data_IF_428366557107
#
_entry.id   IF_428366557107
#
_cell.length_a   1.000
_cell.length_b   1.000
_cell.length_c   1.000
_cell.angle_alpha   90.00
_cell.angle_beta   90.00
_cell.angle_gamma   90.00
#
_symmetry.space_group_name_H-M   'P 1'
#
loop_
_entity.id
_entity.type
_entity.pdbx_description
1 polymer ?
#
# COMPACT_ATOMS: atom_id res chain seq x y z
N UNK A 1 0.18 -30.26 26.16
CA UNK A 1 1.78 -30.06 26.28
C UNK A 1 1.43 -29.83 24.63
N UNK A 2 2.18 -28.03 24.37
CA UNK A 2 2.20 -27.43 22.88
C UNK A 2 3.60 -28.29 22.45
N UNK A 3 3.75 -28.35 21.05
CA UNK A 3 4.86 -29.29 20.55
C UNK A 3 5.85 -27.72 20.39
N UNK A 4 7.48 -27.98 20.55
CA UNK A 4 8.59 -26.99 19.72
C UNK A 4 8.54 -27.23 18.18
N UNK A 5 9.03 -25.99 17.47
CA UNK A 5 9.25 -26.37 16.40
C UNK A 5 10.23 -27.08 15.79
N UNK A 6 11.26 -27.15 16.80
CA UNK A 6 12.66 -28.11 16.80
C UNK A 6 12.11 -29.45 16.81
N UNK A 7 10.80 -30.31 17.34
CA UNK A 7 10.09 -31.21 17.72
C UNK A 7 9.60 -31.15 16.37
N UNK A 8 8.52 -30.64 15.90
CA UNK A 8 7.79 -31.30 14.49
C UNK A 8 8.70 -31.52 13.61
N UNK A 9 9.81 -30.29 13.33
CA UNK A 9 10.62 -30.58 12.11
C UNK A 9 12.25 -29.88 12.35
N UNK A 10 12.65 -31.74 12.69
CA UNK A 10 13.76 -31.70 13.47
C UNK A 10 14.91 -31.43 12.75
N UNK A 11 14.89 -31.64 11.33
CA UNK A 11 15.73 -31.69 10.21
C UNK A 11 15.93 -30.41 9.70
N UNK A 12 15.35 -29.26 10.26
CA UNK A 12 16.05 -27.59 10.32
C UNK A 12 16.54 -27.71 10.91
N UNK A 13 17.14 -28.28 12.07
CA UNK A 13 17.78 -27.89 13.58
C UNK A 13 18.85 -28.08 12.83
N UNK A 14 19.65 -28.84 11.75
CA UNK A 14 20.81 -29.16 11.51
C UNK A 14 21.46 -28.15 11.45
N UNK A 15 20.58 -26.60 10.62
CA UNK A 15 21.32 -25.17 10.30
C UNK A 15 21.42 -24.81 11.63
N UNK A 16 22.62 -24.28 11.79
CA UNK A 16 22.45 -23.15 13.46
C UNK A 16 21.44 -22.15 13.13
N UNK A 17 21.38 -21.33 12.48
CA UNK A 17 20.92 -20.50 12.51
C UNK A 17 19.27 -20.55 12.79
N UNK A 18 19.32 -21.56 12.08
CA UNK A 18 17.57 -22.18 12.26
C UNK A 18 17.47 -22.47 13.48
N UNK A 19 18.28 -23.46 14.03
CA UNK A 19 18.34 -23.77 16.02
C UNK A 19 18.18 -22.73 16.69
N UNK A 20 18.96 -21.40 16.08
CA UNK A 20 18.81 -20.59 17.41
C UNK A 20 17.51 -19.38 17.13
N UNK A 21 16.95 -19.49 15.93
CA UNK A 21 16.21 -18.57 15.68
C UNK A 21 14.46 -19.78 16.29
N UNK A 22 14.84 -20.95 16.03
CA UNK A 22 13.03 -21.78 16.27
C UNK A 22 13.48 -22.81 17.06
N UNK A 23 14.49 -22.93 17.80
CA UNK A 23 14.87 -24.04 18.81
C UNK A 23 14.05 -24.01 20.07
N UNK A 24 13.36 -22.73 20.33
CA UNK A 24 12.34 -23.02 21.28
C UNK A 24 11.14 -22.18 21.32
N UNK A 25 10.91 -22.06 20.15
CA UNK A 25 9.61 -21.51 19.32
C UNK A 25 8.99 -22.46 19.51
N UNK A 26 7.35 -22.07 20.19
CA UNK A 26 6.28 -23.10 20.22
C UNK A 26 4.94 -22.89 19.65
N UNK A 27 4.82 -23.81 18.73
CA UNK A 27 3.82 -23.94 17.44
C UNK A 27 2.61 -23.97 18.38
N UNK A 28 1.58 -22.87 18.57
CA UNK A 28 0.28 -22.84 19.18
C UNK A 28 -0.84 -23.16 18.50
N UNK A 29 -1.21 -23.50 16.97
CA UNK A 29 -1.97 -23.89 16.50
C UNK A 29 -1.39 -23.89 14.63
N UNK A 30 -1.98 -24.82 14.11
CA UNK A 30 -2.14 -24.71 12.78
C UNK A 30 -3.55 -24.72 12.45
N UNK A 31 -3.76 -23.73 10.94
CA UNK A 31 -5.03 -23.67 10.46
C UNK A 31 -4.71 -23.82 9.31
N UNK A 32 -6.10 -24.84 8.84
CA UNK A 32 -6.06 -24.99 7.12
C UNK A 32 -7.75 -23.99 6.91
N UNK A 33 -7.23 -23.35 5.92
CA UNK A 33 -8.31 -22.16 5.44
C UNK A 33 -8.40 -22.73 4.22
N UNK A 34 -9.37 -23.65 3.76
CA UNK A 34 -9.78 -24.92 2.98
C UNK A 34 -10.63 -23.74 1.54
N UNK A 35 -11.09 -22.97 1.85
CA UNK A 35 -11.26 -21.98 1.23
C UNK A 35 -10.79 -20.88 0.45
N UNK A 36 -9.17 -20.46 1.15
CA UNK A 36 -8.24 -19.43 0.97
C UNK A 36 -7.11 -20.06 -0.10
N UNK A 37 -7.53 -21.46 0.30
CA UNK A 37 -5.86 -22.39 -0.23
C UNK A 37 -4.86 -21.96 0.66
N UNK A 38 -4.58 -22.04 2.38
CA UNK A 38 -4.06 -21.36 2.93
C UNK A 38 -3.90 -22.03 4.04
N UNK A 39 -2.91 -22.21 4.82
CA UNK A 39 -2.02 -22.76 5.72
C UNK A 39 -1.33 -21.60 7.10
N UNK A 40 -1.92 -21.41 7.80
CA UNK A 40 -1.12 -20.27 9.05
C UNK A 40 -0.99 -21.40 10.07
N UNK A 41 0.32 -21.18 10.29
CA UNK A 41 1.03 -21.52 11.65
C UNK A 41 1.09 -20.47 12.57
N UNK A 42 0.66 -20.66 13.28
CA UNK A 42 0.79 -19.30 14.73
C UNK A 42 1.90 -19.87 15.52
N UNK A 43 3.03 -19.21 15.36
CA UNK A 43 4.42 -19.62 16.27
C UNK A 43 4.62 -18.28 17.75
N UNK A 44 4.56 -18.80 18.81
CA UNK A 44 5.02 -18.39 19.89
C UNK A 44 6.29 -18.16 19.79
N UNK A 45 7.00 -17.53 20.14
CA UNK A 45 8.89 -17.17 20.46
C UNK A 45 9.23 -15.62 21.57
N UNK A 46 10.00 -15.99 21.99
CA UNK A 46 10.35 -14.94 23.27
C UNK A 46 10.56 -13.21 22.26
N UNK A 47 10.84 -13.37 21.15
CA UNK A 47 11.33 -11.92 20.42
C UNK A 47 10.73 -12.41 19.23
N UNK A 48 10.66 -11.02 18.13
CA UNK A 48 9.93 -11.20 17.11
C UNK A 48 11.13 -12.48 15.91
N UNK A 49 10.36 -13.53 14.95
CA UNK A 49 10.87 -14.03 14.43
C UNK A 49 11.60 -13.08 12.97
N UNK A 50 13.04 -14.09 12.84
CA UNK A 50 13.83 -12.93 11.94
C UNK A 50 12.42 -13.79 10.11
N UNK A 51 12.48 -12.46 9.06
CA UNK A 51 11.22 -13.05 8.24
C UNK A 51 12.35 -13.98 7.39
N UNK A 52 13.72 -13.41 7.01
CA UNK A 52 14.64 -14.12 6.44
C UNK A 52 14.31 -15.84 6.52
N UNK A 53 14.93 -15.88 7.87
CA UNK A 53 14.52 -17.48 8.10
C UNK A 53 13.07 -17.73 7.81
N UNK A 54 12.13 -17.18 8.74
CA UNK A 54 10.65 -17.70 8.12
C UNK A 54 9.82 -18.06 6.94
N UNK A 55 11.09 -17.03 5.55
CA UNK A 55 10.49 -17.39 4.54
C UNK A 55 11.27 -18.51 4.24
N UNK A 56 12.30 -18.62 4.73
CA UNK A 56 13.10 -20.34 4.25
C UNK A 56 12.14 -21.53 4.64
N UNK A 57 11.38 -21.41 6.12
CA UNK A 57 10.93 -22.20 6.40
C UNK A 57 10.20 -22.76 5.94
N UNK A 58 9.18 -21.40 5.44
CA UNK A 58 7.67 -21.53 4.36
C UNK A 58 8.13 -22.59 3.08
N UNK A 59 9.28 -22.11 2.49
CA UNK A 59 9.74 -22.60 1.33
C UNK A 59 10.13 -24.12 1.51
N UNK A 60 10.84 -24.23 2.71
CA UNK A 60 10.86 -25.66 2.93
C UNK A 60 9.57 -26.92 3.04
N UNK A 61 8.90 -26.03 3.86
CA UNK A 61 7.19 -26.73 3.71
C UNK A 61 7.10 -26.77 3.03
N UNK A 62 6.65 -25.75 1.84
CA UNK A 62 5.62 -25.67 0.86
C UNK A 62 5.50 -27.07 -0.17
N UNK A 63 6.77 -27.94 -0.34
CA UNK A 63 6.06 -29.22 -0.99
C UNK A 63 5.60 -30.34 -0.06
N UNK A 64 5.28 -30.38 1.08
CA UNK A 64 4.45 -30.75 1.88
C UNK A 64 2.48 -30.22 2.08
N UNK A 65 2.68 -28.93 1.35
CA UNK A 65 1.54 -28.57 1.53
C UNK A 65 0.91 -27.83 0.01
N UNK A 66 1.04 -29.11 -1.19
CA UNK A 66 0.77 -28.77 -2.69
C UNK A 66 -1.01 -27.52 -2.67
N UNK A 67 -0.31 -26.73 -3.38
CA UNK A 67 -2.13 -25.94 -4.00
C UNK A 67 -2.60 -25.33 -2.40
N UNK A 68 -1.77 -25.06 -1.60
CA UNK A 68 -1.74 -24.35 -0.17
C UNK A 68 -0.82 -22.78 -0.33
N UNK A 69 -1.22 -21.54 0.05
CA UNK A 69 -0.42 -20.66 0.84
C UNK A 69 -0.02 -21.24 2.14
N UNK A 70 1.30 -21.01 2.38
CA UNK A 70 1.89 -21.01 4.03
C UNK A 70 1.88 -20.08 4.55
N UNK A 71 1.54 -19.74 5.71
CA UNK A 71 1.55 -18.29 6.51
C UNK A 71 2.25 -18.60 8.04
N UNK A 72 3.07 -17.84 8.39
CA UNK A 72 3.35 -17.60 9.75
C UNK A 72 3.03 -16.24 10.52
N UNK A 73 2.03 -16.60 11.66
CA UNK A 73 1.88 -15.57 12.20
C UNK A 73 2.96 -15.62 13.34
N UNK A 74 3.77 -14.53 13.47
CA UNK A 74 4.85 -14.46 15.04
C UNK A 74 3.52 -14.17 16.28
N UNK A 75 3.47 -14.70 17.58
CA UNK A 75 3.41 -14.01 18.35
C UNK A 75 4.40 -13.79 19.24
N UNK A 76 4.21 -12.91 20.30
CA UNK A 76 5.71 -12.31 21.02
C UNK A 76 5.25 -11.34 21.85
N UNK A 77 6.31 -10.73 22.88
CA UNK A 77 5.74 -10.27 23.81
C UNK A 77 6.05 -8.33 24.04
N UNK A 78 4.79 -7.79 23.98
CA UNK A 78 5.17 -6.37 23.63
C UNK A 78 6.24 -5.29 24.14
N UNK A 79 6.52 -6.16 25.27
CA UNK A 79 7.98 -5.43 25.53
C UNK A 79 9.21 -5.68 24.48
N UNK A 80 9.03 -6.48 23.98
CA UNK A 80 10.45 -6.63 22.80
C UNK A 80 9.84 -6.50 21.37
N UNK A 81 8.46 -5.49 21.18
CA UNK A 81 8.20 -4.30 20.34
C UNK A 81 9.05 -3.07 20.04
N UNK A 82 10.49 -3.46 18.90
CA UNK A 82 11.02 -2.55 18.47
C UNK A 82 10.63 -1.50 17.56
N UNK A 83 11.59 -0.47 16.80
CA UNK A 83 10.78 0.03 15.81
C UNK A 83 11.21 -0.87 14.68
N UNK A 84 12.05 -2.34 14.57
CA UNK A 84 12.16 -3.16 13.30
C UNK A 84 10.89 -4.31 13.66
N UNK A 85 11.11 -4.68 14.97
CA UNK A 85 9.60 -5.49 14.62
C UNK A 85 8.31 -4.54 13.98
N UNK A 86 7.77 -2.88 14.38
CA UNK A 86 7.19 -2.31 14.05
C UNK A 86 6.84 -2.40 11.92
N UNK A 87 8.38 -2.12 11.67
CA UNK A 87 8.26 -1.88 10.27
C UNK A 87 8.03 -3.24 9.47
N UNK A 88 8.85 -4.30 10.24
CA UNK A 88 8.18 -5.87 9.59
C UNK A 88 6.69 -5.62 9.50
N UNK A 89 6.00 -5.48 10.67
CA UNK A 89 4.54 -5.49 11.01
C UNK A 89 3.82 -4.73 9.82
N UNK A 90 4.32 -3.28 9.62
CA UNK A 90 3.77 -2.28 8.61
C UNK A 90 4.25 -3.03 6.92
N UNK A 91 5.40 -3.78 6.47
CA UNK A 91 5.74 -4.53 5.46
C UNK A 91 4.75 -6.00 5.31
N UNK A 92 4.62 -6.33 6.36
CA UNK A 92 3.16 -7.28 6.35
C UNK A 92 1.95 -6.99 5.98
N UNK A 93 0.85 -5.57 6.76
CA UNK A 93 0.36 -5.03 5.82
C UNK A 93 0.06 -4.61 4.59
N UNK A 94 1.31 -3.81 3.95
CA UNK A 94 1.45 -3.76 2.67
C UNK A 94 1.28 -5.17 1.55
N UNK A 95 1.58 -6.12 1.87
CA UNK A 95 1.52 -7.69 1.42
C UNK A 95 0.05 -7.20 1.55
N UNK A 96 -0.69 -7.57 2.44
CA UNK A 96 -2.22 -7.92 3.13
C UNK A 96 -2.83 -7.00 2.54
N UNK A 97 -2.31 -5.68 1.20
CA UNK A 97 -3.16 -4.41 0.37
C UNK A 97 -3.73 -3.79 0.77
N UNK A 98 -3.13 -3.44 2.43
CA UNK A 98 -3.15 -2.03 3.17
C UNK A 98 -3.07 -0.79 2.04
N UNK A 99 -3.51 0.11 1.82
CA UNK A 99 -2.81 0.98 0.81
C UNK A 99 -1.96 2.30 1.26
N UNK A 100 -1.32 1.47 1.53
CA UNK A 100 0.26 2.44 2.86
C UNK A 100 1.20 2.70 2.39
N UNK A 101 1.56 1.96 0.64
CA UNK A 101 2.83 2.00 -0.42
C UNK A 101 3.14 3.56 -0.28
N UNK A 102 4.71 3.85 -0.09
CA UNK A 102 5.32 5.24 0.00
C UNK A 102 5.11 6.41 1.05
N UNK A 103 3.83 6.19 1.61
CA UNK A 103 3.27 6.94 2.76
C UNK A 103 4.33 6.91 3.92
N UNK A 104 4.72 5.69 4.07
CA UNK A 104 5.51 5.34 5.26
C UNK A 104 7.21 5.06 4.92
N UNK A 105 7.34 4.69 3.73
CA UNK A 105 9.05 4.48 3.10
C UNK A 105 9.94 5.48 4.54
N UNK A 106 9.65 6.92 4.59
CA UNK A 106 10.55 7.55 5.29
C UNK A 106 10.19 8.17 6.69
N UNK A 107 8.81 7.08 7.29
CA UNK A 107 8.25 7.69 8.04
C UNK A 107 9.60 7.28 9.13
N UNK A 108 9.44 8.56 10.58
CA UNK A 108 10.12 8.16 11.77
C UNK A 108 9.30 7.41 12.76
N UNK A 109 9.37 6.29 13.88
CA UNK A 109 9.05 5.90 14.61
C UNK A 109 9.44 5.55 15.93
N UNK A 110 8.12 5.75 16.58
CA UNK A 110 8.52 6.44 18.31
C UNK A 110 7.90 5.73 19.16
N UNK A 111 8.19 4.51 19.87
CA UNK A 111 7.76 3.47 21.19
C UNK A 111 8.01 3.88 22.55
N UNK A 112 6.78 4.43 22.79
CA UNK A 112 7.66 4.69 24.61
C UNK A 112 5.95 4.08 25.38
N UNK A 113 6.22 3.38 26.01
CA UNK A 113 5.08 2.32 27.20
C UNK A 113 4.56 2.01 25.60
N UNK A 114 2.92 1.96 25.82
CA UNK A 114 2.12 1.74 25.48
C UNK A 114 1.60 2.75 23.98
N UNK A 115 2.40 3.86 24.16
CA UNK A 115 2.22 4.45 22.78
C UNK A 115 3.16 4.99 21.83
N UNK A 116 2.39 4.97 20.55
CA UNK A 116 3.41 4.49 19.39
C UNK A 116 3.31 5.98 18.37
N UNK A 117 4.20 6.66 18.18
CA UNK A 117 3.98 7.47 17.26
C UNK A 117 4.65 7.55 15.93
N UNK A 118 3.86 7.64 14.88
CA UNK A 118 4.29 7.19 13.93
C UNK A 118 4.38 8.68 13.10
N UNK A 119 5.62 9.57 12.99
CA UNK A 119 5.95 10.66 11.90
C UNK A 119 5.72 10.22 10.38
N UNK A 120 4.82 11.29 9.61
CA UNK A 120 4.59 10.72 8.38
C UNK A 120 4.98 12.14 7.69
N UNK A 121 5.87 11.96 6.45
CA UNK A 121 6.35 13.36 5.70
C UNK A 121 4.98 14.21 4.48
N UNK A 122 4.12 12.93 4.26
CA UNK A 122 2.67 13.11 3.61
C UNK A 122 2.00 12.20 3.47
N UNK A 123 0.72 12.59 3.33
CA UNK A 123 -0.54 11.86 3.38
C UNK A 123 -1.02 11.55 4.60
N UNK A 124 -0.94 12.22 5.62
CA UNK A 124 -1.59 11.90 6.99
C UNK A 124 -3.06 11.99 7.48
N UNK A 125 -3.68 13.07 6.52
CA UNK A 125 -4.81 13.21 6.46
C UNK A 125 -5.74 11.88 5.47
N UNK A 126 -4.92 11.40 4.87
CA UNK A 126 -5.54 9.96 3.87
C UNK A 126 -5.50 8.62 5.00
N UNK A 127 -4.32 8.41 5.67
CA UNK A 127 -4.06 7.84 6.69
C UNK A 127 -4.81 7.97 7.93
N UNK A 128 -5.23 9.00 8.08
CA UNK A 128 -6.50 9.26 9.06
C UNK A 128 -7.56 9.00 8.63
N UNK A 129 -7.98 9.44 7.44
CA UNK A 129 -9.36 9.03 6.85
C UNK A 129 -9.70 7.38 7.15
N UNK A 130 -8.51 6.72 6.38
CA UNK A 130 -8.21 5.54 6.04
C UNK A 130 -8.70 4.63 7.70
N UNK A 131 -8.54 4.87 8.62
CA UNK A 131 -8.45 4.45 10.40
C UNK A 131 -6.79 3.92 10.44
N UNK A 132 -6.07 4.12 9.63
CA UNK A 132 -4.82 3.61 9.61
C UNK A 132 -4.01 3.41 11.37
N UNK A 133 -4.18 4.17 12.06
CA UNK A 133 -4.13 4.17 13.28
C UNK A 133 -4.76 2.86 14.27
N UNK A 134 -5.78 2.83 13.93
CA UNK A 134 -6.69 1.48 14.33
C UNK A 134 -6.34 0.45 13.81
N UNK A 135 -5.44 0.56 12.75
CA UNK A 135 -5.75 -1.26 11.95
C UNK A 135 -4.02 -1.40 12.59
N UNK A 136 -3.48 -0.28 12.82
CA UNK A 136 -1.89 -0.69 13.25
C UNK A 136 -1.97 -1.02 14.43
N UNK A 137 -2.82 -0.54 14.98
CA UNK A 137 -3.25 -0.79 16.82
C UNK A 137 -3.67 -2.21 17.15
N UNK A 138 -4.56 -2.51 16.01
CA UNK A 138 -5.13 -3.92 15.71
C UNK A 138 -4.17 -4.63 15.70
N UNK A 139 -3.68 -4.30 14.35
CA UNK A 139 -2.01 -5.63 14.10
C UNK A 139 -1.16 -5.55 15.23
N UNK A 140 -0.76 -4.90 15.75
CA UNK A 140 0.34 -4.98 16.65
C UNK A 140 -0.70 -5.85 18.25
N UNK A 141 -1.87 -5.53 18.49
CA UNK A 141 -2.34 -6.79 19.19
C UNK A 141 -2.38 -8.06 18.71
N UNK A 142 -2.86 -8.37 17.55
CA UNK A 142 -2.73 -9.97 16.97
C UNK A 142 -1.28 -10.21 17.53
N UNK A 143 -0.17 -9.81 17.36
CA UNK A 143 1.38 -10.54 17.39
C UNK A 143 1.74 -10.33 18.99
N UNK A 144 0.65 -9.33 19.78
CA UNK A 144 1.61 -8.88 21.35
C UNK A 144 0.51 -9.07 21.82
N UNK A 145 -0.74 -9.44 21.99
CA UNK A 145 -1.66 -9.52 22.66
C UNK A 145 -2.19 -8.01 23.47
N UNK A 146 -1.29 -6.88 23.16
CA UNK A 146 -1.21 -5.77 23.32
C UNK A 146 -2.29 -4.91 22.63
N UNK A 147 -3.01 -3.67 23.01
CA UNK A 147 -3.69 -2.78 22.13
C UNK A 147 -2.83 -1.44 22.43
N UNK A 148 -1.85 -0.60 21.65
CA UNK A 148 -1.62 0.12 22.38
C UNK A 148 -2.35 1.48 21.45
N UNK A 149 -1.67 2.32 22.11
CA UNK A 149 -2.59 4.13 21.24
C UNK A 149 -1.28 4.36 20.45
N UNK A 150 -1.82 4.13 18.95
CA UNK A 150 -1.12 4.68 18.14
C UNK A 150 -1.72 5.98 17.29
N UNK A 151 -0.50 6.74 17.04
CA UNK A 151 -0.75 8.07 16.63
C UNK A 151 -0.21 8.72 15.20
N UNK A 152 -0.56 9.45 14.52
CA UNK A 152 0.02 9.56 13.33
C UNK A 152 0.51 11.06 13.72
N UNK A 153 1.28 11.82 13.15
CA UNK A 153 1.76 12.90 12.90
C UNK A 153 2.58 13.56 11.86
N UNK A 154 2.09 14.63 11.49
CA UNK A 154 3.01 15.32 10.34
C UNK A 154 4.43 15.53 10.32
N UNK A 155 5.64 14.33 9.81
CA UNK A 155 6.95 14.97 10.09
C UNK A 155 7.37 16.03 9.32
N UNK A 156 6.43 17.14 8.48
CA UNK A 156 7.04 17.81 7.98
C UNK A 156 6.17 19.44 8.60
N UNK A 157 7.33 20.44 8.84
CA UNK A 157 6.51 21.64 9.54
C UNK A 157 5.34 22.27 8.30
N UNK A 158 4.60 22.65 8.90
CA UNK A 158 3.70 23.94 8.03
C UNK A 158 4.17 24.12 6.84
N UNK A 159 5.54 25.12 7.54
CA UNK A 159 6.13 26.15 6.59
C UNK A 159 6.81 24.71 5.18
N UNK A 160 6.90 23.77 4.91
CA UNK A 160 8.00 22.86 4.16
C UNK A 160 6.93 22.46 3.72
N UNK A 161 5.48 22.22 4.10
CA UNK A 161 4.22 21.81 3.58
C UNK A 161 3.97 23.11 2.53
N UNK A 162 3.86 23.65 3.28
CA UNK A 162 3.25 25.41 1.79
C UNK A 162 4.74 25.49 1.04
N UNK A 163 5.82 25.18 1.13
CA UNK A 163 6.72 25.24 -0.11
C UNK A 163 6.86 24.08 -1.03
N UNK A 164 6.20 23.09 -0.24
CA UNK A 164 5.94 21.66 -1.70
C UNK A 164 4.90 21.64 -2.12
N UNK A 165 3.80 22.30 -1.67
CA UNK A 165 2.60 22.68 -2.34
C UNK A 165 2.89 23.90 -3.37
N UNK A 166 3.37 25.13 -3.04
CA UNK A 166 3.98 26.14 -4.15
C UNK A 166 4.79 25.66 -4.82
N UNK A 167 5.63 24.70 -4.89
CA UNK A 167 6.69 23.97 -5.85
C UNK A 167 5.70 23.13 -6.66
N UNK A 168 5.04 22.46 -6.63
CA UNK A 168 3.91 21.73 -7.22
C UNK A 168 3.11 22.52 -8.12
N UNK A 169 2.11 24.15 -7.65
CA UNK A 169 1.76 24.64 -8.27
C UNK A 169 2.68 25.16 -9.48
N UNK A 170 4.04 25.72 -8.78
CA UNK A 170 4.44 26.29 -10.32
C UNK A 170 4.77 25.23 -11.05
N UNK A 171 5.06 23.93 -10.97
CA UNK A 171 4.94 22.99 -11.87
C UNK A 171 3.91 22.32 -12.31
N UNK A 172 2.70 22.54 -12.18
CA UNK A 172 1.71 22.48 -12.54
C UNK A 172 1.30 23.75 -13.59
N UNK A 173 2.00 24.87 -13.42
CA UNK A 173 1.26 26.10 -14.12
C UNK A 173 1.43 25.84 -15.43
N UNK A 174 0.64 26.10 -16.01
CA UNK A 174 -0.06 25.68 -17.78
C UNK A 174 1.82 27.10 -18.31
N UNK A 175 2.43 26.57 -18.77
CA UNK A 175 3.52 27.76 -19.82
C UNK A 175 2.76 29.29 -20.02
N UNK A 176 2.53 29.86 -19.97
CA UNK A 176 2.27 31.16 -20.05
C UNK A 176 2.93 31.55 -21.42
N UNK A 177 1.83 30.94 -22.51
CA UNK A 177 2.15 31.44 -23.66
C UNK A 177 2.09 33.44 -23.91
N UNK A 178 3.35 33.59 -23.55
CA UNK A 178 3.40 34.91 -24.16
C UNK A 178 2.78 35.15 -25.49
N UNK A 179 1.89 35.81 -26.00
CA UNK A 179 1.53 35.84 -27.18
C UNK A 179 2.02 37.22 -27.26
N UNK A 180 3.19 36.99 -28.11
CA UNK A 180 3.84 38.86 -28.70
C UNK A 180 2.78 39.07 -29.51
N UNK A 181 2.10 39.88 -29.82
CA UNK A 181 1.53 40.38 -30.72
C UNK A 181 2.22 41.16 -31.76
N UNK A 182 2.80 39.82 -32.60
CA UNK A 182 3.36 40.61 -33.96
C UNK A 182 2.39 41.27 -34.56
N UNK A 183 2.00 42.33 -34.76
CA UNK A 183 1.47 43.23 -35.68
C UNK A 183 1.75 43.46 -36.61
N UNK A 184 1.23 42.35 -37.44
CA UNK A 184 1.50 42.32 -38.97
C UNK A 184 0.41 41.10 -39.56
N UNK A 185 -0.80 41.18 -39.17
CA UNK A 185 -1.66 40.56 -40.03
C UNK A 185 -2.19 41.52 -41.27
N UNK A 186 -2.02 40.39 -42.83
CA UNK A 186 -2.39 40.80 -43.61
C UNK A 186 -3.70 40.84 -43.79
N UNK A 187 -4.43 42.31 -43.97
CA UNK A 187 -6.06 42.03 -43.69
C UNK A 187 -6.68 41.36 -45.02
N UNK A 188 -6.93 39.79 -44.45
CA UNK A 188 -7.72 39.42 -45.78
C UNK A 188 -9.04 40.12 -45.87
N UNK A 189 -9.46 40.38 -46.89
CA UNK A 189 -10.78 41.36 -47.16
C UNK A 189 -11.82 39.59 -47.45
N UNK A 190 -12.15 39.88 -46.47
CA UNK A 190 -12.94 38.09 -46.84
C UNK A 190 -14.38 39.04 -47.14
N UNK A 191 -14.31 38.73 -49.17
CA UNK A 191 -15.81 39.15 -49.55
C UNK A 191 -16.46 38.08 -49.87
N UNK A 192 -17.97 37.80 -49.03
CA UNK A 192 -18.55 36.72 -49.14
C UNK A 192 -18.55 35.45 -48.60
N UNK A 193 -18.38 35.53 -47.56
CA UNK A 193 -18.39 34.39 -46.27
C UNK A 193 -20.57 34.71 -45.65
N UNK A 194 -21.61 33.97 -46.75
CA UNK A 194 -23.09 33.80 -46.50
C UNK A 194 -23.20 32.67 -45.06
N UNK A 195 -23.10 33.25 -43.78
CA UNK A 195 -23.38 32.65 -42.46
C UNK A 195 -24.47 31.99 -42.84
N UNK A 196 -24.62 30.71 -43.17
CA UNK A 196 -25.64 29.92 -43.65
C UNK A 196 -25.39 29.45 -42.11
N UNK A 197 -26.57 28.65 -41.92
CA UNK A 197 -26.77 27.90 -39.85
C UNK A 197 -26.10 26.89 -39.86
N UNK A 198 -24.32 26.53 -40.53
CA UNK A 198 -23.93 25.52 -40.22
C UNK A 198 -23.04 25.96 -39.42
N UNK A 199 -22.95 24.47 -38.46
CA UNK A 199 -21.45 24.67 -37.67
C UNK A 199 -20.04 24.88 -37.98
N UNK A 200 -19.21 25.67 -38.42
CA UNK A 200 -18.22 25.85 -38.93
C UNK A 200 -17.28 25.27 -37.89
N UNK A 201 -16.86 24.16 -38.78
CA UNK A 201 -15.65 23.58 -37.73
C UNK A 201 -14.55 23.85 -37.98
N UNK A 202 -14.08 24.81 -36.69
CA UNK A 202 -12.39 25.51 -36.17
C UNK A 202 -11.23 24.69 -36.31
N UNK A 203 -11.70 22.97 -36.19
CA UNK A 203 -10.34 22.32 -36.34
C UNK A 203 -10.25 21.27 -37.18
N UNK A 204 -9.22 21.67 -38.07
CA UNK A 204 -8.51 20.88 -38.67
C UNK A 204 -7.67 20.11 -38.53
N UNK A 205 -7.57 19.26 -37.50
CA UNK A 205 -6.87 18.03 -36.91
C UNK A 205 -7.42 16.62 -37.23
N UNK A 206 -6.80 15.68 -37.51
CA UNK A 206 -7.46 14.41 -37.74
C UNK A 206 -8.24 14.11 -36.11
N UNK A 207 -9.01 14.45 -36.17
CA UNK A 207 -10.58 13.52 -35.04
C UNK A 207 -10.43 12.43 -35.14
N UNK A 208 -10.10 11.12 -34.17
CA UNK A 208 -9.94 10.28 -33.79
C UNK A 208 -11.48 10.12 -33.90
N UNK A 209 -12.46 9.82 -34.94
CA UNK A 209 -13.59 9.36 -35.16
C UNK A 209 -13.47 7.56 -34.64
N UNK A 210 -13.98 7.59 -33.17
CA UNK A 210 -14.28 6.00 -32.74
C UNK A 210 -15.28 5.52 -33.71
N UNK A 211 -15.03 4.20 -34.55
CA UNK A 211 -16.34 3.46 -35.42
C UNK A 211 -16.79 2.98 -34.34
N UNK A 212 -17.04 3.04 -33.01
CA UNK A 212 -17.93 2.13 -32.16
C UNK A 212 -18.22 3.17 -31.36
N UNK A 213 -19.16 4.42 -31.46
CA UNK A 213 -20.03 4.86 -30.29
C UNK A 213 -21.42 4.80 -30.47
N UNK A 214 -21.75 4.09 -29.35
CA UNK A 214 -23.30 3.68 -29.35
C UNK A 214 -23.83 4.95 -29.01
N UNK A 215 -24.78 5.94 -29.70
CA UNK A 215 -25.57 7.51 -29.47
C UNK A 215 -26.15 6.82 -28.12
N UNK A 216 -25.99 8.18 -27.13
CA UNK A 216 -26.14 7.71 -25.86
C UNK A 216 -28.32 7.68 -25.19
N UNK A 217 -28.85 8.07 -26.34
CA UNK A 217 -30.10 7.34 -26.35
C UNK A 217 -30.71 5.89 -26.61
N UNK A 218 -29.42 5.14 -27.18
CA UNK A 218 -29.48 3.97 -27.14
C UNK A 218 -28.75 2.81 -25.85
N UNK A 219 -28.29 3.66 -24.92
CA UNK A 219 -27.52 2.91 -23.65
C UNK A 219 -28.95 2.87 -22.32
N UNK A 220 -30.17 3.02 -23.45
CA UNK A 220 -31.31 2.94 -22.11
C UNK A 220 -31.23 1.29 -21.62
N UNK A 221 -30.83 0.59 -20.82
CA UNK A 221 -31.13 -0.89 -20.56
C UNK A 221 -29.97 -1.72 -20.42
N UNK A 222 -30.03 -2.43 -19.44
CA UNK A 222 -29.08 -3.34 -19.28
C UNK A 222 -28.35 -4.38 -20.04
N UNK A 223 -26.50 -3.81 -19.57
CA UNK A 223 -25.56 -4.92 -20.26
C UNK A 223 -24.82 -4.09 -21.49
N UNK A 224 -25.20 -2.59 -21.82
CA UNK A 224 -23.80 -1.64 -22.52
C UNK A 224 -22.82 -2.15 -21.74
N UNK A 225 -21.52 -2.58 -22.88
CA UNK A 225 -20.30 -2.24 -22.60
C UNK A 225 -19.67 -0.97 -22.89
N UNK A 226 -19.14 -0.06 -22.34
CA UNK A 226 -18.70 0.86 -22.02
C UNK A 226 -16.65 0.28 -22.44
N UNK A 227 -16.54 0.38 -23.21
CA UNK A 227 -14.62 0.55 -23.61
C UNK A 227 -14.18 2.03 -23.60
#
# INVERSE_FOLDING_TARGET
MKPLVSQLWPQFMADPDFAACFGQVIVEHARMLRQDRQVEFTLRSAAPLDQNLCARLLASLQPDYEGFELKIKNLFGYAMLDEHALRTLLEDMKRDGVPINGFLDRSSISITGQNITVGVCHGTKFLQEMGFEELLAKRIAEHTGVTPKVTLQSAVTAAEQQQMEEKLERKIAPPVVKFEKKNTAPSIKVEGLNLTDKPVTIFHGKMFTPKNLTPLKDLGGEGGKCM
#
